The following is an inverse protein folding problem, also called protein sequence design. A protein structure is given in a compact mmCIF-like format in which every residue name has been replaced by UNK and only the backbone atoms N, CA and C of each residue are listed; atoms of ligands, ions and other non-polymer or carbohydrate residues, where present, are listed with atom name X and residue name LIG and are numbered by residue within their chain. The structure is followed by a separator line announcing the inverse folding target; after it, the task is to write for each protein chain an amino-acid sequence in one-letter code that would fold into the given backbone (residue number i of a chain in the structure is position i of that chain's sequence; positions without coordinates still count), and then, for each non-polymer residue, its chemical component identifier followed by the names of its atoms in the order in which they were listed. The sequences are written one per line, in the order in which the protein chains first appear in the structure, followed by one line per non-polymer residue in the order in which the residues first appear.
data_IF_511823352940
#
_entry.id   IF_511823352940
#
_cell.length_a   1.000
_cell.length_b   1.000
_cell.length_c   1.000
_cell.angle_alpha   90.00
_cell.angle_beta   90.00
_cell.angle_gamma   90.00
#
_symmetry.space_group_name_H-M   'P 1'
#
loop_
_entity.id
_entity.type
_entity.pdbx_description
1 polymer ?
#
# COMPACT_ATOMS: atom_id res chain seq x y z
N UNK A 1 0.94 -55.01 32.86
CA UNK A 1 0.84 -53.76 32.09
C UNK A 1 1.21 -53.67 31.09
N UNK A 2 -0.31 -52.89 30.84
CA UNK A 2 -1.37 -52.64 29.80
C UNK A 2 -2.34 -50.89 29.61
N UNK A 3 -1.62 -49.94 30.45
CA UNK A 3 -2.16 -49.06 30.90
C UNK A 3 -1.78 -47.94 30.71
N UNK A 4 -0.14 -47.87 30.15
CA UNK A 4 0.78 -47.24 29.86
C UNK A 4 0.81 -46.15 28.38
N UNK A 5 0.37 -47.41 27.44
CA UNK A 5 0.26 -47.03 26.41
C UNK A 5 -0.97 -45.84 25.67
N UNK A 6 -1.81 -45.79 26.35
CA UNK A 6 -3.06 -45.20 25.79
C UNK A 6 -3.06 -43.31 25.41
N UNK A 7 -2.13 -42.87 27.00
CA UNK A 7 -2.08 -41.90 27.09
C UNK A 7 -0.71 -40.89 26.45
N UNK A 8 -0.23 -41.39 25.23
CA UNK A 8 0.90 -40.68 24.89
C UNK A 8 0.24 -40.35 23.66
N UNK A 9 -0.56 -41.10 22.63
CA UNK A 9 -1.23 -40.93 21.12
C UNK A 9 -2.41 -39.99 21.53
N UNK A 10 -2.81 -39.11 22.39
CA UNK A 10 -3.96 -38.03 23.05
C UNK A 10 -3.39 -37.09 23.06
N UNK A 11 -2.14 -37.02 23.38
CA UNK A 11 -0.88 -35.57 23.01
C UNK A 11 -0.69 -35.30 22.09
N UNK A 12 -0.28 -36.03 20.76
CA UNK A 12 -0.12 -35.61 19.63
C UNK A 12 -0.94 -35.57 18.82
N UNK A 13 -2.28 -35.57 18.93
CA UNK A 13 -3.43 -35.06 18.02
C UNK A 13 -3.74 -33.62 18.22
N UNK A 14 -3.51 -33.22 19.56
CA UNK A 14 -3.75 -31.61 19.58
C UNK A 14 -2.96 -30.48 19.16
N UNK A 15 -2.12 -30.87 18.54
CA UNK A 15 -0.64 -29.73 18.21
C UNK A 15 -0.91 -29.26 16.79
N UNK A 16 -1.61 -30.10 15.95
CA UNK A 16 -1.72 -30.15 14.28
C UNK A 16 -2.36 -29.17 13.65
N UNK A 17 -3.28 -28.70 15.05
CA UNK A 17 -4.78 -27.66 13.82
C UNK A 17 -4.47 -26.16 14.22
N UNK A 18 -2.84 -26.02 15.06
CA UNK A 18 -2.92 -24.06 14.78
C UNK A 18 -2.03 -23.51 13.91
N UNK A 19 -1.28 -24.29 12.13
CA UNK A 19 -0.85 -23.61 11.54
C UNK A 19 -1.54 -23.20 10.70
N UNK A 20 -2.99 -22.97 10.21
CA UNK A 20 -3.65 -22.89 9.19
C UNK A 20 -4.44 -21.59 9.00
N UNK A 21 -3.89 -20.72 9.59
CA UNK A 21 -4.89 -19.38 9.38
C UNK A 21 -3.72 -18.28 9.48
N UNK A 22 -2.91 -18.40 8.58
CA UNK A 22 -2.65 -16.94 7.90
C UNK A 22 -3.66 -16.69 6.84
N UNK A 23 -4.16 -16.21 7.00
CA UNK A 23 -5.51 -15.57 6.11
C UNK A 23 -4.58 -14.14 5.61
N UNK A 24 -4.26 -13.72 4.36
CA UNK A 24 -3.58 -12.96 3.72
C UNK A 24 -4.43 -11.41 4.13
N UNK A 25 -3.72 -10.41 4.93
CA UNK A 25 -4.72 -9.53 5.10
C UNK A 25 -5.62 -8.39 3.73
N UNK A 26 -6.69 -8.97 4.11
CA UNK A 26 -7.59 -8.16 2.49
C UNK A 26 -6.87 -6.87 2.46
N UNK A 27 -6.25 -6.02 2.86
CA UNK A 27 -5.78 -4.83 2.96
C UNK A 27 -4.27 -4.85 3.60
N UNK A 28 -3.55 -4.44 2.49
CA UNK A 28 -1.99 -4.19 3.07
C UNK A 28 -1.73 -2.75 2.39
N UNK A 29 -0.92 -1.88 3.69
CA UNK A 29 -0.70 -0.65 3.83
C UNK A 29 0.70 -0.49 4.04
N UNK A 30 1.66 0.35 2.67
CA UNK A 30 2.75 0.32 3.11
C UNK A 30 3.13 2.38 2.92
N UNK A 31 4.15 2.67 3.69
CA UNK A 31 4.28 4.02 3.48
C UNK A 31 5.77 3.73 3.58
N UNK A 32 6.46 4.96 2.73
CA UNK A 32 8.19 5.15 2.69
C UNK A 32 7.91 6.75 2.88
N UNK A 33 9.08 7.07 4.14
CA UNK A 33 8.76 8.49 4.43
C UNK A 33 9.94 9.33 3.54
N UNK A 34 10.48 10.31 3.20
CA UNK A 34 10.85 11.42 2.70
C UNK A 34 12.56 10.71 2.88
N UNK A 35 13.12 10.60 3.89
CA UNK A 35 14.31 9.84 5.05
C UNK A 35 14.75 8.78 3.44
N UNK A 36 13.22 7.66 3.46
CA UNK A 36 13.42 6.69 3.26
C UNK A 36 13.40 6.29 1.83
N UNK A 37 13.42 7.08 0.98
CA UNK A 37 12.93 7.42 -0.34
C UNK A 37 14.53 6.41 -1.24
N UNK A 38 14.26 6.13 -2.44
CA UNK A 38 15.69 5.59 -2.79
C UNK A 38 16.51 7.50 -2.91
N UNK A 39 17.86 7.39 -3.34
CA UNK A 39 18.68 7.94 -3.68
C UNK A 39 18.41 9.19 -4.95
N UNK A 40 17.64 8.06 -5.66
CA UNK A 40 16.91 8.60 -7.31
C UNK A 40 15.80 9.52 -6.99
N UNK A 41 15.23 9.52 -5.82
CA UNK A 41 13.86 10.33 -5.44
C UNK A 41 12.71 9.17 -5.72
N UNK A 42 12.92 8.11 -5.91
CA UNK A 42 11.70 7.27 -6.03
C UNK A 42 11.49 6.73 -4.68
N UNK A 43 10.12 6.49 -4.67
CA UNK A 43 9.43 5.89 -3.51
C UNK A 43 9.00 4.37 -4.00
N UNK A 44 9.37 2.97 -3.71
CA UNK A 44 9.05 1.99 -4.00
C UNK A 44 8.18 1.43 -3.15
N UNK A 45 6.87 0.87 -3.80
CA UNK A 45 6.10 -0.58 -3.05
C UNK A 45 6.35 -1.55 -3.81
N UNK A 46 5.26 -3.11 -3.23
CA UNK A 46 5.53 -4.30 -3.58
C UNK A 46 4.04 -4.86 -3.68
N UNK A 47 3.31 -5.17 -4.65
CA UNK A 47 1.51 -5.21 -4.73
C UNK A 47 1.37 -6.67 -5.08
N UNK A 48 0.89 -7.38 -3.68
CA UNK A 48 0.66 -8.94 -4.46
C UNK A 48 -0.54 -9.16 -5.19
N UNK A 49 -0.65 -9.21 -6.27
CA UNK A 49 -2.30 -9.87 -7.00
C UNK A 49 -1.62 -11.14 -7.60
N UNK A 50 -1.51 -12.05 -6.63
CA UNK A 50 -1.42 -13.57 -7.12
C UNK A 50 -2.69 -14.00 -7.10
N UNK A 51 -3.89 -13.16 -6.28
CA UNK A 51 -5.04 -13.72 -7.00
C UNK A 51 -5.49 -13.16 -8.02
N UNK A 52 -5.61 -13.76 -8.95
CA UNK A 52 -5.97 -13.60 -10.13
C UNK A 52 -7.65 -13.28 -10.58
N UNK A 53 -8.49 -14.17 -9.49
CA UNK A 53 -9.90 -13.88 -9.30
C UNK A 53 -10.64 -12.22 -8.46
N UNK A 54 -9.50 -11.83 -7.73
CA UNK A 54 -9.79 -10.38 -7.26
C UNK A 54 -9.82 -9.38 -8.05
N UNK A 55 -10.31 -8.36 -7.54
CA UNK A 55 -10.23 -6.63 -7.96
C UNK A 55 -9.35 -6.15 -6.46
N UNK A 56 -9.03 -5.54 -6.88
CA UNK A 56 -8.15 -4.86 -5.71
C UNK A 56 -8.60 -3.21 -6.37
N UNK A 57 -8.37 -2.26 -5.10
CA UNK A 57 -8.65 -0.84 -4.91
C UNK A 57 -6.95 -0.18 -4.26
N UNK A 58 -6.46 0.60 -4.97
CA UNK A 58 -5.34 1.28 -4.98
C UNK A 58 -5.49 3.09 -4.36
N UNK A 59 -5.68 3.38 -3.39
CA UNK A 59 -5.09 4.42 -2.69
C UNK A 59 -3.69 4.71 -2.48
N UNK A 60 -3.09 6.35 -2.97
CA UNK A 60 -2.30 6.55 -2.57
C UNK A 60 -2.79 7.45 -0.96
N UNK A 61 -1.50 7.62 -0.16
CA UNK A 61 -1.88 8.55 0.83
C UNK A 61 -0.83 9.36 1.40
N UNK A 62 -0.88 10.76 1.72
CA UNK A 62 0.51 11.34 1.72
C UNK A 62 0.17 12.21 3.44
N UNK A 63 1.33 12.38 3.90
CA UNK A 63 1.21 12.90 5.16
C UNK A 63 2.31 14.17 4.77
N UNK A 64 1.19 15.95 5.72
CA UNK A 64 1.79 16.93 4.90
C UNK A 64 1.83 17.56 6.31
N UNK A 65 2.87 18.42 6.81
CA UNK A 65 3.27 19.02 8.01
C UNK A 65 3.17 20.71 7.32
N UNK A 66 2.45 21.14 7.52
CA UNK A 66 1.85 22.66 7.37
C UNK A 66 0.65 22.75 7.86
N UNK A 67 1.30 24.38 8.54
CA UNK A 67 0.25 25.01 9.11
C UNK A 67 -0.88 25.56 7.97
N UNK A 68 -2.23 25.85 8.78
CA UNK A 68 -3.50 26.18 8.16
C UNK A 68 -3.08 27.49 6.88
N UNK A 69 -2.08 28.57 6.91
CA UNK A 69 -1.92 29.42 5.91
C UNK A 69 -1.35 28.96 4.47
N UNK A 70 -0.36 27.80 5.28
CA UNK A 70 0.78 27.10 4.22
C UNK A 70 -0.17 25.89 3.56
N UNK A 71 -1.08 25.34 4.08
CA UNK A 71 -1.80 24.18 3.22
C UNK A 71 -2.66 25.02 1.92
N UNK A 72 -3.01 26.52 2.52
CA UNK A 72 -4.27 26.78 0.91
C UNK A 72 -3.13 27.10 0.00
N UNK A 73 -2.00 27.24 0.30
CA UNK A 73 -1.09 26.96 -1.23
C UNK A 73 -0.66 26.31 -1.37
N UNK A 74 -0.55 24.73 -0.38
CA UNK A 74 -0.51 23.58 -1.31
C UNK A 74 -1.58 23.13 -2.69
N UNK A 75 -1.03 22.88 -3.79
CA UNK A 75 -1.64 22.74 -4.97
C UNK A 75 -1.36 21.12 -5.42
N UNK A 76 -2.61 20.47 -6.01
CA UNK A 76 -2.28 19.15 -6.60
C UNK A 76 -0.41 19.34 -7.28
N UNK A 77 -0.36 18.03 -7.00
CA UNK A 77 1.37 17.57 -7.41
C UNK A 77 1.34 16.72 -8.58
N UNK A 78 1.92 16.55 -9.12
CA UNK A 78 2.59 15.39 -10.29
C UNK A 78 3.09 13.84 -9.33
N UNK A 79 2.45 12.70 -9.68
CA UNK A 79 3.40 11.42 -9.20
C UNK A 79 3.63 10.78 -10.59
N UNK A 80 4.72 10.82 -11.38
CA UNK A 80 4.97 9.68 -12.25
C UNK A 80 4.83 8.35 -11.78
N UNK A 81 3.78 7.54 -11.86
CA UNK A 81 4.11 6.02 -11.45
C UNK A 81 3.70 4.93 -12.36
N UNK A 82 5.26 3.95 -11.67
CA UNK A 82 5.79 3.20 -13.12
C UNK A 82 4.91 1.92 -12.22
N UNK A 83 4.56 0.96 -13.20
CA UNK A 83 4.30 -0.20 -12.73
C UNK A 83 4.98 -1.06 -13.65
N UNK A 84 5.80 -2.46 -12.69
CA UNK A 84 6.59 -3.56 -13.35
C UNK A 84 6.21 -4.84 -13.08
N UNK A 85 5.26 -5.07 -14.39
CA UNK A 85 4.44 -6.85 -14.11
C UNK A 85 5.74 -8.01 -13.77
N UNK A 86 5.34 -9.10 -13.39
CA UNK A 86 6.15 -10.14 -12.45
C UNK A 86 6.84 -10.97 -14.24
N UNK A 87 6.35 -10.57 -15.15
CA UNK A 87 7.31 -10.82 -16.51
C UNK A 87 8.17 -9.73 -17.05
N UNK A 88 8.28 -8.43 -15.76
CA UNK A 88 8.79 -7.52 -16.61
C UNK A 88 8.83 -6.41 -17.69
N UNK A 89 7.26 -6.46 -18.06
CA UNK A 89 6.63 -4.88 -18.95
C UNK A 89 6.25 -4.24 -17.87
N UNK A 90 6.76 -2.97 -18.69
CA UNK A 90 6.41 -1.75 -18.20
C UNK A 90 5.64 -1.09 -18.19
N UNK A 91 5.16 -0.05 -17.23
CA UNK A 91 3.75 0.85 -17.04
C UNK A 91 3.73 2.03 -17.11
N UNK A 92 4.00 2.83 -17.64
CA UNK A 92 3.95 4.58 -17.04
C UNK A 92 3.00 5.25 -17.08
N UNK A 93 2.35 6.09 -16.18
CA UNK A 93 1.97 7.21 -16.25
C UNK A 93 1.68 8.29 -15.43
N UNK A 94 1.37 9.56 -15.44
CA UNK A 94 1.34 10.66 -14.27
C UNK A 94 -0.25 10.66 -14.05
N UNK A 95 -0.44 10.91 -12.64
CA UNK A 95 -1.30 11.41 -12.26
C UNK A 95 -0.99 12.39 -11.17
N UNK A 96 -2.24 13.28 -11.13
CA UNK A 96 -2.18 14.22 -9.61
C UNK A 96 -3.07 14.42 -8.71
N UNK A 97 -1.74 13.81 -7.64
CA UNK A 97 -2.54 13.95 -6.06
C UNK A 97 -3.06 15.08 -5.82
N UNK A 98 -4.71 15.05 -5.02
CA UNK A 98 -5.16 16.03 -4.93
C UNK A 98 -4.88 16.12 -4.10
N UNK A 99 -4.70 17.78 -3.03
CA UNK A 99 -4.69 18.11 -1.81
C UNK A 99 -5.98 19.10 -1.25
N UNK A 100 -6.86 19.09 -1.97
CA UNK A 100 -7.95 19.65 -2.02
C UNK A 100 -9.16 19.10 -1.34
N UNK A 101 -9.61 18.03 -1.31
CA UNK A 101 -10.27 17.02 -0.36
C UNK A 101 -9.84 17.26 0.72
N UNK A 102 -10.98 17.24 1.54
CA UNK A 102 -10.87 17.17 3.07
C UNK A 102 -9.47 16.14 3.66
N UNK A 103 -8.73 16.58 4.51
CA UNK A 103 -8.36 15.93 5.37
C UNK A 103 -8.81 14.65 6.28
N UNK A 104 -8.11 13.62 6.01
CA UNK A 104 -8.99 12.17 6.34
C UNK A 104 -8.13 12.38 7.53
N UNK A 105 -8.44 13.22 8.45
CA UNK A 105 -7.89 13.10 9.65
C UNK A 105 -6.84 14.10 9.76
N UNK A 106 -7.18 15.32 10.68
CA UNK A 106 -5.96 16.45 10.69
C UNK A 106 -5.59 16.50 12.24
N UNK A 107 -4.27 16.36 12.87
CA UNK A 107 -4.07 16.33 13.76
C UNK A 107 -3.93 18.44 14.07
N UNK A 108 -2.98 19.11 14.98
CA UNK A 108 -2.96 20.28 15.02
C UNK A 108 -1.62 20.78 14.02
N UNK A 109 -0.75 20.03 13.80
CA UNK A 109 0.06 20.11 12.62
C UNK A 109 0.26 19.37 11.87
N UNK A 110 0.08 17.85 11.72
CA UNK A 110 0.10 16.86 10.57
C UNK A 110 -1.32 16.76 9.85
N UNK A 111 -1.55 17.16 8.75
CA UNK A 111 -2.74 16.61 7.80
C UNK A 111 -2.48 15.30 6.64
N UNK A 112 -3.39 14.12 7.01
CA UNK A 112 -3.49 13.25 5.63
C UNK A 112 -4.26 13.58 4.46
N UNK A 113 -3.73 12.95 3.49
CA UNK A 113 -4.47 13.29 2.44
C UNK A 113 -4.55 11.97 1.94
N UNK A 114 -5.94 11.22 1.20
CA UNK A 114 -6.21 10.42 0.70
C UNK A 114 -6.45 10.31 -0.83
N UNK A 115 -6.08 9.92 -1.88
CA UNK A 115 -6.18 9.78 -3.66
C UNK A 115 -6.68 8.25 -3.58
N UNK A 116 -7.58 7.78 -4.25
CA UNK A 116 -8.45 6.97 -4.62
C UNK A 116 -7.79 6.61 -6.32
N UNK A 117 -6.67 5.70 -6.39
CA UNK A 117 -5.41 6.15 -7.71
C UNK A 117 -6.55 4.87 -8.40
N UNK A 118 -6.95 3.64 -7.77
CA UNK A 118 -7.25 2.77 -8.91
C UNK A 118 -8.96 2.25 -8.06
N UNK A 119 -9.59 1.67 -8.86
CA UNK A 119 -10.84 1.63 -8.41
C UNK A 119 -11.07 -0.05 -9.13
N UNK A 120 -11.07 -1.28 -8.64
CA UNK A 120 -11.56 -3.02 -9.34
C UNK A 120 -10.41 -3.01 -10.27
N UNK A 121 -9.63 -2.99 -10.01
CA UNK A 121 -8.12 -3.03 -10.63
C UNK A 121 -8.11 -4.13 -11.15
N UNK A 122 -8.36 -5.29 -12.56
CA UNK A 122 -8.34 -6.58 -12.57
C UNK A 122 -6.69 -6.34 -13.16
N UNK A 123 -5.14 -7.06 -12.02
CA UNK A 123 -4.58 -7.30 -13.21
C UNK A 123 -4.59 -7.96 -14.08
N UNK A 124 -3.51 -7.41 -14.85
CA UNK A 124 -3.49 -8.35 -16.94
C UNK A 124 -2.52 -9.50 -16.55
N UNK A 125 -1.73 -9.27 -15.06
CA UNK A 125 -0.46 -10.87 -14.78
C UNK A 125 -1.23 -11.09 -13.48
N UNK A 126 -1.40 -12.08 -13.50
CA UNK A 126 -0.91 -12.86 -11.57
C UNK A 126 0.75 -12.87 -11.10
N UNK A 127 0.96 -12.25 -9.81
CA UNK A 127 1.88 -12.51 -9.46
C UNK A 127 2.36 -11.12 -8.26
N UNK A 128 4.16 -10.79 -8.37
CA UNK A 128 4.07 -9.63 -7.51
C UNK A 128 4.93 -8.51 -8.80
N UNK A 129 3.67 -7.51 -8.59
CA UNK A 129 4.55 -6.01 -8.47
C UNK A 129 5.13 -5.14 -8.55
N UNK A 130 6.25 -4.51 -9.16
CA UNK A 130 6.43 -3.43 -8.55
C UNK A 130 5.95 -2.29 -8.31
N UNK A 131 5.97 -1.31 -7.95
CA UNK A 131 5.51 0.31 -8.48
C UNK A 131 6.47 0.99 -7.38
N UNK A 132 7.20 1.66 -8.65
CA UNK A 132 7.73 3.06 -8.51
C UNK A 132 7.09 4.16 -8.67
N UNK A 133 7.20 5.04 -7.32
CA UNK A 133 6.55 6.39 -7.45
C UNK A 133 7.69 7.47 -7.38
N UNK A 134 7.29 8.61 -8.40
CA UNK A 134 8.53 9.99 -8.39
C UNK A 134 7.53 11.26 -7.82
N UNK A 135 7.90 11.21 -7.38
CA UNK A 135 7.15 12.75 -6.79
C UNK A 135 7.71 13.97 -7.33
N UNK A 136 7.64 14.59 -8.53
CA UNK A 136 8.05 15.45 -9.38
C UNK A 136 8.67 16.46 -7.97
N UNK A 137 9.77 17.02 -7.36
CA UNK A 137 10.47 17.45 -7.22
C UNK A 137 10.44 18.80 -7.12
N UNK A 138 10.47 19.50 -8.59
CA UNK A 138 10.00 20.59 -9.10
C UNK A 138 9.31 21.53 -8.48
N UNK A 139 8.15 21.07 -7.78
CA UNK A 139 6.76 21.71 -6.85
C UNK A 139 7.38 21.02 -5.56
N UNK A 140 8.59 21.44 -5.04
CA UNK A 140 8.41 20.80 -3.29
C UNK A 140 7.39 21.46 -2.44
N UNK A 141 6.50 20.32 -1.84
CA UNK A 141 5.35 20.21 -1.03
C UNK A 141 5.71 20.63 0.14
N UNK A 142 5.57 21.95 0.26
CA UNK A 142 5.95 22.39 1.96
C UNK A 142 5.43 21.62 3.07
N UNK A 143 6.04 20.88 3.52
CA UNK A 143 5.76 19.56 5.20
C UNK A 143 5.82 18.63 4.62
N UNK A 144 5.56 18.26 3.37
CA UNK A 144 6.03 16.58 2.57
C UNK A 144 6.33 15.95 3.30
N UNK A 145 6.32 14.77 4.25
CA UNK A 145 6.62 13.38 5.05
C UNK A 145 6.87 12.49 4.11
N UNK A 146 5.97 12.35 3.20
CA UNK A 146 6.61 10.78 2.22
C UNK A 146 5.31 10.37 1.76
N UNK A 147 5.23 9.49 0.76
CA UNK A 147 4.16 8.73 0.31
C UNK A 147 3.60 7.62 1.11
N UNK A 148 2.56 7.04 0.92
CA UNK A 148 1.72 5.68 1.26
C UNK A 148 1.36 5.50 0.10
N UNK A 149 1.20 3.61 0.15
CA UNK A 149 0.16 3.41 -0.69
C UNK A 149 -1.07 2.11 0.39
N UNK A 150 -1.84 2.33 0.02
CA UNK A 150 -2.92 0.89 0.82
C UNK A 150 -3.88 0.07 -0.90
N UNK A 151 -3.63 -1.04 -0.73
CA UNK A 151 -4.05 -1.91 -1.37
C UNK A 151 -5.01 -2.91 -0.56
N UNK A 152 -5.80 -2.58 -0.93
CA UNK A 152 -7.23 -3.31 -0.73
C UNK A 152 -7.92 -4.52 -1.73
N UNK A 153 -7.77 -5.64 -1.32
CA UNK A 153 -8.02 -7.08 -2.33
C UNK A 153 -10.14 -6.88 -1.70
N UNK A 154 -10.89 -6.57 -2.87
CA UNK A 154 -11.96 -6.63 -3.03
C UNK A 154 -12.21 -8.31 -2.77
N UNK A 155 -13.56 -8.65 -2.87
CA UNK A 155 -13.58 -10.42 -2.48
C UNK A 155 -14.02 -10.89 -4.05
N UNK A 156 -13.84 -11.95 -4.56
CA UNK A 156 -13.89 -12.44 -5.86
C UNK A 156 -15.17 -12.17 -6.54
N UNK A 157 -15.16 -12.00 -8.24
CA UNK A 157 -16.41 -11.91 -8.97
C UNK A 157 -16.78 -13.13 -8.88
#
# INVERSE_FOLDING_TARGET
MARFCQSVALVFATVTVAALSCARPDSVEQYVSIEQKEPNGLYRYSMDFSDSLATYDITFYSRIDAGRKRMSAVRDFPLMVTWTSPSGQRYRETVYFNVRDEADGSSFYTSQYRMAYRTGLVPVESGIWDMTVHVNSGNEVPGFRGLGVICKKNGTR
#
